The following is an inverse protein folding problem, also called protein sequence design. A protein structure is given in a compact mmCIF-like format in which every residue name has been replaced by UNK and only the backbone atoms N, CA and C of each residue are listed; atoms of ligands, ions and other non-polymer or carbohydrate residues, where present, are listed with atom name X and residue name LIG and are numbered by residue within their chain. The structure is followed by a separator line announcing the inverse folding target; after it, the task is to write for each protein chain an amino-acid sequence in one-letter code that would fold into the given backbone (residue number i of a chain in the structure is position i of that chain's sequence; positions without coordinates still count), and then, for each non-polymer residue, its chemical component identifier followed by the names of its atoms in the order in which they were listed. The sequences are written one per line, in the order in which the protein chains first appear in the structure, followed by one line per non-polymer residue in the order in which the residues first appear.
data_IF_218243392843
#
_entry.id   IF_218243392843
#
_cell.length_a   1.000
_cell.length_b   1.000
_cell.length_c   1.000
_cell.angle_alpha   90.00
_cell.angle_beta   90.00
_cell.angle_gamma   90.00
#
_symmetry.space_group_name_H-M   'P 1'
#
loop_
_entity.id
_entity.type
_entity.pdbx_description
1 polymer ?
#
# COMPACT_ATOMS: atom_id res chain seq x y z
N UNK A 1 14.83 0.99 11.49
CA UNK A 1 16.63 1.24 11.51
C UNK A 1 16.37 2.20 10.11
N UNK A 2 17.02 3.08 10.87
CA UNK A 2 16.84 4.31 9.54
C UNK A 2 17.84 3.64 8.22
N UNK A 3 17.16 4.23 7.22
CA UNK A 3 17.77 4.01 5.69
C UNK A 3 18.94 4.10 5.53
N UNK A 4 19.78 3.11 5.57
CA UNK A 4 21.63 3.18 5.22
C UNK A 4 21.66 4.17 3.78
N UNK A 5 22.95 4.79 3.88
CA UNK A 5 23.24 5.49 2.70
C UNK A 5 23.59 5.13 1.73
N UNK A 6 23.79 3.77 1.61
CA UNK A 6 24.25 2.82 0.42
C UNK A 6 22.45 2.46 -0.01
N UNK A 7 21.28 2.03 0.85
CA UNK A 7 20.20 2.14 0.39
C UNK A 7 19.39 3.32 -0.69
N UNK A 8 19.98 4.42 0.08
CA UNK A 8 19.25 5.73 -0.97
C UNK A 8 20.26 5.79 -2.41
N UNK A 9 21.69 5.47 -2.44
CA UNK A 9 22.38 5.51 -3.75
C UNK A 9 21.15 4.48 -4.68
N UNK A 10 20.73 3.62 -4.52
CA UNK A 10 20.06 2.60 -5.53
C UNK A 10 18.85 3.79 -6.22
N UNK A 11 18.46 4.76 -5.57
CA UNK A 11 17.81 6.10 -5.50
C UNK A 11 18.38 7.03 -7.00
N UNK A 12 19.90 6.87 -7.18
CA UNK A 12 20.79 7.74 -8.02
C UNK A 12 20.97 6.68 -9.23
N UNK A 13 20.60 5.19 -9.28
CA UNK A 13 20.91 4.71 -10.29
C UNK A 13 20.23 4.51 -11.50
N UNK A 14 20.39 4.24 -12.56
CA UNK A 14 19.54 3.82 -13.74
C UNK A 14 18.60 3.28 -13.82
N UNK A 15 17.26 3.93 -14.14
CA UNK A 15 16.19 3.37 -13.61
C UNK A 15 15.62 1.91 -14.22
N UNK A 16 16.08 1.24 -15.11
CA UNK A 16 16.54 0.19 -15.70
C UNK A 16 17.35 -0.56 -14.82
N UNK A 17 18.34 -0.40 -13.64
CA UNK A 17 19.25 -1.33 -12.71
C UNK A 17 18.48 -1.93 -11.55
N UNK A 18 18.25 -3.04 -11.76
CA UNK A 18 17.95 -3.85 -10.07
C UNK A 18 16.10 -4.15 -10.34
N UNK A 19 15.75 -4.20 -8.98
CA UNK A 19 14.96 -4.94 -9.02
C UNK A 19 13.75 -3.46 -8.66
N UNK A 20 12.55 -3.73 -9.54
CA UNK A 20 11.73 -2.81 -9.39
C UNK A 20 10.78 -2.65 -7.92
N UNK A 21 11.20 -1.97 -6.99
CA UNK A 21 10.45 -0.96 -5.71
C UNK A 21 9.70 0.08 -5.89
N UNK A 22 8.62 0.37 -5.42
CA UNK A 22 7.66 1.72 -5.35
C UNK A 22 8.59 2.36 -5.40
N UNK A 23 8.86 3.42 -6.09
CA UNK A 23 9.00 4.86 -6.72
C UNK A 23 10.63 4.26 -6.27
N UNK A 24 11.11 3.08 -6.54
CA UNK A 24 12.88 2.94 -6.49
C UNK A 24 12.96 3.32 -4.91
N UNK A 25 12.43 3.14 -3.91
CA UNK A 25 12.56 2.82 -2.67
C UNK A 25 13.38 2.10 -1.89
N UNK A 26 14.03 2.12 -1.70
CA UNK A 26 14.71 0.79 -0.16
C UNK A 26 13.56 -0.11 -0.16
N UNK A 27 14.39 -1.32 -0.76
CA UNK A 27 13.11 -2.67 0.06
C UNK A 27 13.84 -3.15 1.57
N UNK A 28 13.01 -3.32 2.29
CA UNK A 28 13.06 -3.05 4.02
C UNK A 28 12.22 -4.34 4.31
N UNK A 29 12.66 -5.74 4.86
CA UNK A 29 11.98 -6.42 5.90
C UNK A 29 11.89 -6.53 6.90
N UNK A 30 12.58 -5.58 7.62
CA UNK A 30 12.51 -5.03 9.20
C UNK A 30 12.03 -3.49 9.14
N UNK A 31 11.05 -3.27 9.67
CA UNK A 31 10.54 -2.08 10.31
C UNK A 31 10.96 -1.54 10.95
N UNK A 32 11.61 -1.70 12.00
CA UNK A 32 11.61 -1.00 13.17
C UNK A 32 12.70 0.51 12.61
N UNK A 33 11.95 1.64 13.53
CA UNK A 33 12.07 2.77 13.23
C UNK A 33 12.02 3.45 11.47
N UNK A 34 11.13 2.67 10.66
CA UNK A 34 10.88 3.11 9.79
C UNK A 34 9.64 4.33 10.20
N UNK A 35 9.77 5.28 8.94
CA UNK A 35 8.13 6.15 9.18
C UNK A 35 7.21 5.91 8.47
N UNK A 36 7.71 5.45 6.93
CA UNK A 36 6.55 5.42 6.08
C UNK A 36 6.41 3.91 5.10
N UNK A 37 6.55 3.19 5.30
CA UNK A 37 5.62 2.22 4.43
C UNK A 37 4.99 2.04 3.19
N UNK A 38 6.01 2.01 2.24
CA UNK A 38 4.83 1.37 1.13
C UNK A 38 4.56 -0.05 0.55
N UNK A 39 3.25 -0.50 0.99
CA UNK A 39 3.39 -2.00 1.20
C UNK A 39 1.93 -2.36 0.26
N UNK A 40 2.36 -3.45 -1.00
CA UNK A 40 1.10 -4.18 -2.05
C UNK A 40 -0.07 -4.87 -1.51
N UNK A 41 -1.03 -4.82 -1.60
CA UNK A 41 -2.17 -5.73 -1.52
C UNK A 41 -2.68 -6.08 -2.80
N UNK A 42 -1.90 -7.30 -2.93
CA UNK A 42 -2.12 -7.88 -4.27
C UNK A 42 -3.72 -8.97 -4.20
N UNK A 43 -4.68 -8.24 -3.69
CA UNK A 43 -6.16 -8.71 -4.00
C UNK A 43 -7.38 -8.45 -4.49
N UNK A 44 -7.91 -9.09 -5.01
CA UNK A 44 -9.47 -8.79 -6.20
C UNK A 44 -10.55 -9.36 -6.07
N UNK A 45 -10.66 -10.61 -4.89
CA UNK A 45 -11.67 -11.15 -4.73
C UNK A 45 -12.77 -10.76 -4.59
N UNK A 46 -12.92 -9.26 -4.08
CA UNK A 46 -14.17 -8.34 -3.69
C UNK A 46 -14.76 -7.76 -5.38
N UNK A 47 -14.05 -8.07 -6.09
CA UNK A 47 -14.34 -7.37 -7.36
C UNK A 47 -15.69 -8.57 -8.08
N UNK A 48 -16.87 -7.40 -8.20
CA UNK A 48 -18.13 -8.06 -9.12
C UNK A 48 -17.79 -8.10 -10.63
N UNK A 49 -16.99 -7.46 -11.37
CA UNK A 49 -16.58 -7.63 -12.53
C UNK A 49 -15.33 -7.61 -12.94
N UNK A 50 -14.54 -7.59 -13.81
CA UNK A 50 -13.34 -7.63 -14.66
C UNK A 50 -12.22 -7.29 -13.14
N UNK A 51 -11.54 -8.89 -12.74
CA UNK A 51 -10.44 -9.36 -11.97
C UNK A 51 -9.63 -8.84 -12.73
N UNK A 52 -8.08 -8.55 -12.12
CA UNK A 52 -6.92 -8.14 -12.44
C UNK A 52 -6.32 -7.12 -11.49
N UNK A 53 -6.89 -6.36 -10.51
CA UNK A 53 -6.44 -5.45 -9.84
C UNK A 53 -5.95 -5.98 -9.01
N UNK A 54 -5.10 -7.37 -8.42
CA UNK A 54 -4.50 -8.16 -7.57
C UNK A 54 -3.30 -7.80 -8.68
N UNK A 55 -2.41 -7.27 -9.80
CA UNK A 55 -1.58 -6.97 -10.32
C UNK A 55 -1.15 -5.52 -10.62
N UNK A 56 -2.07 -4.74 -9.71
CA UNK A 56 -1.92 -3.61 -9.96
C UNK A 56 -0.41 -3.32 -8.68
N UNK A 57 0.06 -3.70 -7.50
CA UNK A 57 1.03 -3.10 -7.03
C UNK A 57 2.08 -3.69 -7.80
N UNK A 58 2.24 -4.51 -8.80
CA UNK A 58 3.53 -4.76 -9.58
C UNK A 58 3.56 -3.87 -10.53
N UNK A 59 2.70 -3.49 -11.22
CA UNK A 59 2.95 -2.57 -12.17
C UNK A 59 2.79 -0.88 -11.54
N UNK A 60 2.51 -1.00 -10.72
CA UNK A 60 2.85 0.61 -10.03
C UNK A 60 4.37 0.28 -9.36
N UNK A 61 5.39 -0.51 -9.32
CA UNK A 61 6.36 -0.86 -9.33
C UNK A 61 7.34 -0.51 -9.97
N UNK A 62 6.85 -1.31 -10.97
CA UNK A 62 7.77 -1.57 -12.74
C UNK A 62 7.00 0.30 -12.87
N UNK A 63 6.20 1.26 -13.27
CA UNK A 63 5.69 2.21 -13.79
C UNK A 63 6.58 3.26 -12.71
N UNK A 64 6.24 3.55 -11.53
CA UNK A 64 7.03 4.02 -10.47
C UNK A 64 8.58 4.18 -10.34
N UNK A 65 9.15 3.20 -11.65
CA UNK A 65 11.09 3.63 -11.60
C UNK A 65 11.18 4.78 -12.53
N UNK A 66 9.86 4.82 -12.87
CA UNK A 66 10.43 6.44 -13.84
C UNK A 66 10.03 7.61 -13.16
N UNK A 67 9.55 7.46 -11.44
CA UNK A 67 9.13 8.51 -11.00
C UNK A 67 11.05 9.29 -10.79
N UNK A 68 10.78 10.87 -10.57
CA UNK A 68 12.06 11.57 -10.11
C UNK A 68 11.22 11.50 -8.69
N UNK A 69 12.58 11.53 -7.92
CA UNK A 69 13.16 11.73 -6.26
C UNK A 69 12.73 13.15 -5.38
N UNK A 70 12.18 14.23 -6.14
CA UNK A 70 11.84 15.36 -6.23
C UNK A 70 10.55 15.94 -6.60
N UNK A 71 9.81 16.41 -6.12
CA UNK A 71 8.40 17.31 -7.54
C UNK A 71 9.04 18.27 -7.78
N UNK A 72 9.04 18.35 -8.82
CA UNK A 72 9.22 19.81 -9.64
C UNK A 72 8.66 20.75 -9.70
N UNK A 73 7.51 20.84 -8.80
CA UNK A 73 6.00 22.21 -8.53
C UNK A 73 6.73 22.70 -7.20
N UNK A 74 6.67 21.56 -6.52
CA UNK A 74 6.80 22.21 -5.14
C UNK A 74 8.40 22.15 -4.33
N UNK A 75 9.33 21.61 -5.17
CA UNK A 75 10.79 21.40 -4.81
C UNK A 75 10.43 20.45 -3.79
N UNK A 76 9.89 19.43 -2.99
CA UNK A 76 9.59 19.23 -2.18
C UNK A 76 10.49 17.83 -2.74
N UNK A 77 11.62 16.92 -1.73
CA UNK A 77 12.48 15.81 -1.74
C UNK A 77 11.73 14.96 -0.78
N UNK A 78 10.56 14.52 -0.75
CA UNK A 78 10.15 13.36 0.32
C UNK A 78 11.47 12.29 1.14
N UNK A 79 11.79 11.95 0.47
CA UNK A 79 13.62 10.46 1.16
C UNK A 79 14.59 11.54 1.32
N UNK A 80 14.49 12.98 1.48
CA UNK A 80 15.26 13.68 2.58
C UNK A 80 14.55 14.34 3.97
N UNK A 81 13.40 14.31 3.82
CA UNK A 81 12.37 14.12 4.77
C UNK A 81 12.07 13.31 5.81
N UNK A 82 11.41 12.21 5.40
CA UNK A 82 11.02 10.64 5.75
C UNK A 82 11.95 9.60 5.17
N UNK A 83 12.01 8.48 6.16
CA UNK A 83 12.47 7.31 5.87
C UNK A 83 11.56 6.65 5.29
N UNK A 84 11.44 6.56 3.94
CA UNK A 84 10.77 5.54 3.34
C UNK A 84 11.45 4.61 2.47
N UNK A 85 10.14 3.52 2.33
CA UNK A 85 10.67 2.00 1.91
C UNK A 85 9.19 1.37 1.42
N UNK A 86 10.10 0.36 0.26
CA UNK A 86 8.77 -0.54 0.25
C UNK A 86 9.11 -1.75 0.92
N UNK A 87 7.70 -2.12 1.76
CA UNK A 87 7.75 -3.23 2.71
C UNK A 87 7.01 -4.48 2.10
N UNK A 88 7.28 -4.71 0.93
CA UNK A 88 6.80 -5.85 0.10
C UNK A 88 5.45 -6.10 0.21
N UNK A 89 4.91 -6.86 -0.02
CA UNK A 89 3.07 -7.40 0.13
C UNK A 89 2.41 -8.30 0.89
N UNK A 90 1.06 -7.91 1.35
CA UNK A 90 0.56 -8.37 2.01
C UNK A 90 0.18 -9.63 0.93
N UNK A 91 0.39 -10.66 1.79
CA UNK A 91 0.40 -12.27 1.49
C UNK A 91 -1.29 -12.56 1.80
N UNK A 92 -1.73 -13.07 1.01
CA UNK A 92 -3.50 -13.92 1.19
C UNK A 92 -3.25 -15.02 0.92
N UNK A 93 -3.14 -15.97 1.81
CA UNK A 93 -3.12 -17.66 1.69
C UNK A 93 -4.26 -17.91 1.09
N UNK A 94 -5.42 -17.40 1.25
CA UNK A 94 -7.06 -18.02 0.63
C UNK A 94 -8.22 -16.95 -0.06
N UNK A 95 -7.27 -16.52 -1.29
CA UNK A 95 -7.64 -15.64 -1.91
C UNK A 95 -9.15 -15.82 -2.03
N UNK A 96 -9.81 -16.87 -2.22
CA UNK A 96 -11.22 -17.03 -2.56
C UNK A 96 -11.97 -17.08 -1.82
N UNK A 97 -11.49 -16.76 -0.20
CA UNK A 97 -12.43 -16.83 0.77
C UNK A 97 -12.51 -15.34 1.19
N UNK A 98 -13.36 -14.35 0.92
CA UNK A 98 -13.70 -12.98 0.86
C UNK A 98 -13.23 -13.02 2.52
N UNK A 99 -14.02 -13.24 4.07
CA UNK A 99 -13.64 -12.95 5.11
C UNK A 99 -12.39 -13.38 5.38
N UNK A 100 -11.79 -14.52 5.02
CA UNK A 100 -10.13 -14.84 5.72
C UNK A 100 -9.38 -13.66 4.97
N UNK A 101 -9.69 -13.50 3.89
CA UNK A 101 -8.83 -12.51 3.13
C UNK A 101 -8.54 -11.13 3.69
N UNK A 102 -9.53 -10.69 4.32
CA UNK A 102 -9.68 -9.07 4.78
C UNK A 102 -9.13 -9.61 5.91
N UNK A 103 -9.25 -11.12 7.14
CA UNK A 103 -8.18 -11.23 8.13
C UNK A 103 -7.30 -11.05 8.10
N UNK A 104 -6.20 -11.51 7.34
CA UNK A 104 -5.16 -11.83 6.65
C UNK A 104 -4.75 -10.72 6.37
N UNK A 105 -5.07 -9.65 5.64
CA UNK A 105 -4.61 -8.22 5.51
C UNK A 105 -4.61 -7.60 6.19
N UNK A 106 -5.38 -7.70 7.62
CA UNK A 106 -5.85 -6.94 8.67
C UNK A 106 -5.10 -7.24 9.63
N UNK A 107 -4.12 -8.22 9.60
CA UNK A 107 -3.12 -8.77 10.54
C UNK A 107 -2.35 -8.29 9.82
N UNK A 108 -1.86 -8.32 9.14
CA UNK A 108 -0.47 -7.39 8.30
C UNK A 108 -0.57 -5.82 8.64
N UNK A 109 -1.42 -5.51 8.38
CA UNK A 109 -1.73 -4.15 8.56
C UNK A 109 -1.35 -3.31 10.51
N UNK A 110 -2.30 -4.36 11.27
CA UNK A 110 -1.92 -4.40 12.56
C UNK A 110 -0.77 -4.13 12.83
N UNK A 111 0.54 -5.13 12.17
CA UNK A 111 1.94 -5.69 12.63
C UNK A 111 2.28 -3.83 12.13
N UNK A 112 1.99 -3.53 11.01
CA UNK A 112 2.81 -2.16 10.35
C UNK A 112 2.62 -1.05 11.41
N UNK A 113 1.07 -0.90 11.89
CA UNK A 113 0.47 -0.26 12.21
C UNK A 113 1.15 -0.05 14.18
N UNK A 114 1.63 -1.49 14.46
CA UNK A 114 2.16 -1.72 15.85
C UNK A 114 3.83 -1.28 15.91
N UNK A 115 4.22 -1.18 14.40
CA UNK A 115 5.59 -0.87 14.39
C UNK A 115 5.74 0.80 14.38
N UNK A 116 4.69 1.54 13.99
CA UNK A 116 4.45 2.92 14.30
C UNK A 116 5.07 3.67 12.87
N UNK A 117 4.89 2.61 11.90
CA UNK A 117 5.00 2.77 10.62
C UNK A 117 3.92 3.89 9.95
N UNK A 118 3.64 4.53 9.28
CA UNK A 118 2.41 5.11 8.72
C UNK A 118 2.65 3.82 6.73
N UNK A 119 1.52 2.99 6.68
CA UNK A 119 1.53 2.93 5.38
C UNK A 119 0.72 3.47 4.34
N UNK A 120 1.31 3.72 3.52
CA UNK A 120 0.62 4.11 2.18
C UNK A 120 0.65 2.49 1.21
N UNK A 121 -0.62 1.89 1.45
CA UNK A 121 -1.16 0.54 0.60
C UNK A 121 -1.88 1.27 -1.03
N UNK A 122 -0.90 0.19 -1.78
CA UNK A 122 -1.16 0.10 -2.86
C UNK A 122 -2.15 -1.07 -3.26
N UNK A 123 -2.95 -1.49 -4.03
CA UNK A 123 -3.98 -2.27 -3.86
C UNK A 123 -4.29 -2.65 -5.43
N UNK A 124 -4.68 -3.48 -5.57
CA UNK A 124 -6.08 -4.64 -4.98
C UNK A 124 -7.27 -3.51 -5.50
N UNK A 125 -8.19 -4.47 -5.42
CA UNK A 125 -9.45 -3.58 -5.17
C UNK A 125 -9.97 -3.16 -4.18
N UNK A 126 -11.34 -2.28 -4.15
CA UNK A 126 -11.63 -1.42 -3.00
C UNK A 126 -11.60 -2.29 -1.60
N UNK A 127 -12.11 -3.45 -1.57
CA UNK A 127 -12.48 -4.25 -0.64
C UNK A 127 -11.72 -4.30 0.53
N UNK A 128 -10.38 -4.40 -0.02
CA UNK A 128 -9.07 -4.19 0.99
C UNK A 128 -8.85 -2.79 1.62
N UNK A 129 -9.68 -1.81 1.59
CA UNK A 129 -9.78 -0.39 2.45
C UNK A 129 -10.36 -1.06 3.66
N UNK A 130 -11.55 -1.91 4.10
CA UNK A 130 -11.96 -1.90 4.82
C UNK A 130 -11.01 -2.91 6.29
N UNK A 131 -10.37 -3.89 6.04
CA UNK A 131 -9.34 -4.51 7.03
C UNK A 131 -8.33 -3.54 7.19
N UNK A 132 -7.90 -2.33 6.32
CA UNK A 132 -6.75 -1.49 6.26
C UNK A 132 -7.28 -0.77 7.51
N UNK A 133 -8.84 -0.10 7.08
CA UNK A 133 -9.28 0.86 8.38
C UNK A 133 -9.64 0.61 9.87
N UNK A 134 -9.63 -0.60 9.55
CA UNK A 134 -10.07 -1.23 11.10
C UNK A 134 -8.68 -1.18 11.71
N UNK A 135 -7.48 -2.16 10.98
CA UNK A 135 -6.23 -1.98 11.37
C UNK A 135 -5.65 -0.81 11.98
N UNK A 136 -5.92 0.62 11.07
CA UNK A 136 -5.28 1.53 11.47
C UNK A 136 -6.59 2.35 12.93
N UNK A 137 -7.68 2.16 12.76
CA UNK A 137 -8.61 3.01 13.88
C UNK A 137 -8.98 1.42 15.48
N UNK A 138 -7.77 0.39 15.33
CA UNK A 138 -7.72 -0.19 16.26
C UNK A 138 -7.54 0.72 17.72
N UNK A 139 -7.30 1.50 18.43
CA UNK A 139 -7.29 2.29 19.28
C UNK A 139 -7.52 3.42 19.39
N UNK A 140 -8.59 3.82 18.43
CA UNK A 140 -8.96 5.29 18.03
C UNK A 140 -9.89 5.39 17.07
N UNK A 141 -10.96 5.87 17.02
CA UNK A 141 -11.76 6.86 15.77
C UNK A 141 -10.48 7.47 14.62
N UNK A 142 -10.34 7.08 13.63
CA UNK A 142 -9.61 7.98 12.68
C UNK A 142 -10.95 8.99 11.51
N UNK A 143 -10.44 10.12 11.16
CA UNK A 143 -11.10 10.39 10.37
C UNK A 143 -10.39 10.15 8.67
N UNK A 144 -11.59 10.16 7.68
CA UNK A 144 -10.83 9.90 6.59
C UNK A 144 -11.12 11.19 5.03
N UNK A 145 -10.14 11.06 4.29
CA UNK A 145 -10.90 11.67 3.43
C UNK A 145 -10.52 10.67 2.02
N UNK A 146 -12.19 11.02 1.96
CA UNK A 146 -12.47 9.40 0.58
C UNK A 146 -12.75 9.99 -0.43
N UNK A 147 -11.41 9.87 -1.43
CA UNK A 147 -11.77 10.75 -3.19
C UNK A 147 -12.23 9.21 -3.82
N UNK A 148 -13.51 9.29 -4.60
CA UNK A 148 -13.81 8.12 -4.97
C UNK A 148 -15.07 8.70 -6.37
N UNK A 149 -15.21 7.65 -7.16
CA UNK A 149 -16.68 7.78 -8.02
C UNK A 149 -17.94 7.61 -6.99
N UNK A 150 -17.79 7.00 -6.22
CA UNK A 150 -19.07 6.28 -5.34
C UNK A 150 -18.63 6.50 -3.69
N UNK A 151 -19.42 6.63 -3.23
CA UNK A 151 -19.62 6.66 -1.39
C UNK A 151 -19.02 5.85 -0.61
N UNK A 152 -19.36 4.53 -1.23
CA UNK A 152 -19.15 3.26 -0.64
C UNK A 152 -19.39 3.21 1.13
N UNK A 153 -20.51 3.89 1.06
CA UNK A 153 -21.66 3.89 2.40
C UNK A 153 -22.68 3.23 2.37
N UNK A 154 -22.79 2.42 1.69
CA UNK A 154 -24.05 1.52 1.94
C UNK A 154 -24.18 0.19 2.51
N UNK A 155 -24.34 -0.48 3.19
CA UNK A 155 -24.99 -1.62 3.77
C UNK A 155 -24.99 -2.75 2.35
N UNK A 156 -25.11 -3.77 3.07
CA UNK A 156 -25.13 -5.42 1.93
C UNK A 156 -26.93 -5.46 1.38
N UNK A 157 -27.31 -3.99 1.76
CA UNK A 157 -28.73 -4.36 0.82
C UNK A 157 -28.48 -2.92 -0.30
N UNK A 158 -27.32 -1.87 -0.18
CA UNK A 158 -27.06 -1.58 -1.62
C UNK A 158 -26.32 -2.11 -2.65
N UNK A 159 -25.49 -3.27 -2.07
CA UNK A 159 -25.03 -3.46 -3.30
C UNK A 159 -26.16 -4.50 -4.22
N UNK A 160 -27.22 -5.02 -4.03
CA UNK A 160 -28.20 -5.86 -4.49
C UNK A 160 -29.19 -5.03 -5.67
N UNK A 161 -29.40 -3.71 -4.93
CA UNK A 161 -30.52 -2.84 -5.64
C UNK A 161 -29.70 -1.89 -6.73
N UNK A 162 -28.38 -2.59 -7.00
CA UNK A 162 -27.35 -1.70 -8.57
C UNK A 162 -27.55 -2.60 -10.10
N UNK A 163 -28.36 -3.94 -9.70
CA UNK A 163 -28.24 -5.08 -10.56
C UNK A 163 -29.99 -4.59 -11.32
#
# INVERSE_FOLDING_TARGET
MPIEPADRERMTRPRYVGLPTFMRAPYLEDWEGLEIGMIGVPYDGGVTNRPGARHGPREVRNQSTMMRTINQATGVAPYELCDVADIGDSFVERPFALNESHEEILGVFQRVHAAGVVPIAVGGDHSISLPILRALASERPVGMVHIDAHCDTGDERCCIAAE
#
